data_IF_415442842973
#
_entry.id   IF_415442842973
#
_cell.length_a   1.000
_cell.length_b   1.000
_cell.length_c   1.000
_cell.angle_alpha   90.00
_cell.angle_beta   90.00
_cell.angle_gamma   90.00
#
_symmetry.space_group_name_H-M   'P 1'
#
loop_
_entity.id
_entity.type
_entity.pdbx_description
1 polymer ?
#
# COMPACT_ATOMS: atom_id res chain seq x y z
N UNK A 1 15.82 14.79 -44.31
CA UNK A 1 16.66 14.29 -43.34
C UNK A 1 15.93 13.08 -42.69
N UNK A 2 16.30 11.87 -42.88
CA UNK A 2 15.61 10.98 -42.20
C UNK A 2 16.29 10.58 -41.22
N UNK A 3 15.22 10.49 -39.82
CA UNK A 3 15.45 10.21 -38.51
C UNK A 3 16.06 9.04 -38.48
N UNK A 4 17.59 8.62 -38.58
CA UNK A 4 17.57 7.34 -38.13
C UNK A 4 17.47 6.54 -37.20
N UNK A 5 15.75 5.97 -36.88
CA UNK A 5 15.54 5.56 -35.80
C UNK A 5 16.87 3.94 -35.54
N UNK A 6 18.19 4.52 -34.90
CA UNK A 6 18.56 3.51 -33.94
C UNK A 6 17.75 2.86 -33.59
N UNK A 7 17.47 1.45 -33.91
CA UNK A 7 16.97 0.25 -33.20
C UNK A 7 17.69 0.22 -31.98
N UNK A 8 17.59 0.99 -30.52
CA UNK A 8 18.18 0.64 -29.13
C UNK A 8 17.88 -0.68 -28.97
N UNK A 9 19.32 -1.23 -28.65
CA UNK A 9 19.42 -2.81 -28.89
C UNK A 9 18.71 -3.04 -27.18
N UNK A 10 18.18 -3.81 -26.68
CA UNK A 10 16.98 -3.84 -25.26
C UNK A 10 18.45 -4.14 -24.75
N UNK A 11 18.03 -4.56 -23.35
CA UNK A 11 19.04 -5.28 -21.87
C UNK A 11 19.90 -5.52 -22.58
N UNK A 12 20.79 -5.84 -22.43
CA UNK A 12 21.70 -7.18 -22.57
C UNK A 12 21.13 -8.50 -21.88
N UNK A 13 20.57 -8.38 -20.57
CA UNK A 13 20.48 -8.97 -19.58
C UNK A 13 18.33 -9.45 -19.82
N UNK A 14 17.72 -9.20 -20.86
CA UNK A 14 16.29 -9.37 -20.96
C UNK A 14 16.35 -10.77 -21.12
N UNK A 15 17.10 -11.54 -21.66
CA UNK A 15 16.95 -13.26 -21.29
C UNK A 15 16.93 -13.53 -20.23
N UNK A 16 18.20 -12.62 -19.31
CA UNK A 16 18.31 -13.36 -18.06
C UNK A 16 16.93 -13.06 -17.17
N UNK A 17 16.62 -11.76 -17.42
CA UNK A 17 15.60 -11.61 -16.61
C UNK A 17 14.09 -12.40 -16.75
N UNK A 18 13.73 -12.46 -18.36
CA UNK A 18 12.57 -13.34 -18.61
C UNK A 18 13.18 -14.81 -18.37
N UNK A 19 14.31 -15.48 -17.75
CA UNK A 19 14.32 -16.79 -17.18
C UNK A 19 13.63 -17.23 -15.90
N UNK A 20 14.33 -15.57 -15.20
CA UNK A 20 13.84 -15.42 -13.85
C UNK A 20 12.71 -15.08 -13.74
N UNK A 21 11.94 -14.02 -14.93
CA UNK A 21 10.29 -14.62 -14.28
C UNK A 21 9.84 -15.66 -14.79
N UNK A 22 10.14 -16.50 -15.64
CA UNK A 22 9.61 -18.10 -15.65
C UNK A 22 9.80 -18.61 -14.48
N UNK A 23 10.92 -18.44 -13.71
CA UNK A 23 11.47 -19.14 -12.48
C UNK A 23 10.24 -19.25 -11.24
N UNK A 24 9.99 -17.53 -11.16
CA UNK A 24 9.42 -17.30 -10.31
C UNK A 24 7.95 -17.39 -10.19
N UNK A 25 7.30 -17.60 -11.49
CA UNK A 25 6.05 -17.81 -11.50
C UNK A 25 5.63 -19.47 -11.41
N UNK A 26 6.73 -20.66 -11.80
CA UNK A 26 6.62 -21.95 -11.53
C UNK A 26 7.24 -22.46 -10.56
N UNK A 27 7.86 -21.75 -9.18
CA UNK A 27 8.78 -22.35 -8.40
C UNK A 27 7.87 -21.40 -7.30
N UNK A 28 7.73 -21.76 -5.95
CA UNK A 28 7.48 -20.83 -5.23
C UNK A 28 8.28 -19.53 -5.04
N UNK A 29 7.38 -18.17 -4.89
CA UNK A 29 7.35 -16.75 -5.31
C UNK A 29 8.61 -16.24 -4.44
N UNK A 30 9.39 -15.69 -5.19
CA UNK A 30 10.41 -14.77 -4.49
C UNK A 30 9.56 -13.71 -3.80
N UNK A 31 9.94 -13.62 -2.58
CA UNK A 31 9.22 -12.16 -1.59
C UNK A 31 9.86 -11.04 -1.99
N UNK A 32 9.78 -10.05 -2.23
CA UNK A 32 10.22 -8.90 -2.26
C UNK A 32 9.85 -8.57 -0.26
N UNK A 33 11.38 -8.08 -0.16
CA UNK A 33 11.67 -7.44 1.01
C UNK A 33 10.69 -6.64 1.79
N UNK A 34 10.11 -6.49 3.18
CA UNK A 34 9.50 -4.88 3.39
C UNK A 34 10.80 -3.99 4.03
N UNK A 35 10.09 -2.71 3.57
CA UNK A 35 11.27 -1.49 4.57
C UNK A 35 11.44 -2.14 5.80
N UNK A 36 9.72 -2.34 6.20
CA UNK A 36 9.74 -2.89 7.83
C UNK A 36 10.68 -3.69 8.26
N UNK A 37 11.53 -4.61 7.56
CA UNK A 37 12.58 -5.70 7.90
C UNK A 37 13.52 -4.90 8.33
N UNK A 38 14.27 -4.14 7.58
CA UNK A 38 15.49 -3.69 7.03
C UNK A 38 15.56 -1.97 8.37
N UNK A 39 14.94 -1.91 9.56
CA UNK A 39 14.82 -0.95 9.83
C UNK A 39 14.48 -1.10 11.28
N UNK A 40 15.77 -0.90 12.49
CA UNK A 40 15.33 -0.79 13.61
C UNK A 40 14.40 -0.37 14.61
N UNK A 41 13.00 -0.67 14.17
CA UNK A 41 11.71 0.10 14.78
C UNK A 41 11.95 0.81 16.81
N UNK A 42 11.81 1.54 17.02
CA UNK A 42 12.13 1.76 18.81
C UNK A 42 10.87 2.62 18.99
N UNK A 43 9.90 2.38 20.30
CA UNK A 43 8.88 3.03 20.78
C UNK A 43 9.37 3.96 21.70
N UNK A 44 11.16 4.54 21.64
CA UNK A 44 11.70 5.82 22.09
C UNK A 44 11.91 6.85 20.93
N UNK A 45 12.22 6.37 19.98
CA UNK A 45 12.45 7.20 18.96
C UNK A 45 11.29 7.74 18.10
N UNK A 46 11.03 9.37 17.10
CA UNK A 46 10.34 9.76 16.62
C UNK A 46 11.15 9.64 14.80
N UNK A 47 10.34 9.51 14.19
CA UNK A 47 10.50 9.15 12.92
C UNK A 47 10.08 10.35 12.11
N UNK A 48 10.30 10.72 10.75
CA UNK A 48 9.91 11.42 10.02
C UNK A 48 9.37 10.80 8.94
N UNK A 49 8.14 11.25 8.40
CA UNK A 49 7.58 10.42 7.27
C UNK A 49 6.24 11.10 6.82
N UNK A 50 5.78 10.15 5.89
CA UNK A 50 4.75 10.87 5.14
C UNK A 50 3.23 9.42 4.71
N UNK A 51 2.69 9.81 4.93
CA UNK A 51 1.18 8.98 4.71
C UNK A 51 1.06 8.94 3.21
N UNK A 52 1.21 7.70 2.59
CA UNK A 52 1.08 6.94 1.05
C UNK A 52 -0.29 7.03 0.22
N UNK A 53 -1.02 6.18 1.10
CA UNK A 53 -2.00 5.57 0.96
C UNK A 53 -3.40 5.42 2.57
N UNK A 54 -4.59 5.98 2.26
CA UNK A 54 -5.87 6.02 3.74
C UNK A 54 -6.37 4.70 3.12
N UNK A 55 -7.20 3.88 3.67
CA UNK A 55 -8.15 3.27 3.76
C UNK A 55 -8.78 3.64 4.73
N UNK A 56 -8.44 3.51 6.11
CA UNK A 56 -9.21 4.18 7.20
C UNK A 56 -7.92 4.42 8.86
N UNK A 57 -8.46 5.50 9.65
CA UNK A 57 -7.55 5.88 10.36
C UNK A 57 -6.77 4.16 11.14
N UNK A 58 -7.28 3.04 11.11
CA UNK A 58 -6.80 1.75 10.88
C UNK A 58 -5.75 1.06 10.29
N UNK A 59 -5.90 1.82 8.95
CA UNK A 59 -5.63 0.75 7.72
C UNK A 59 -5.02 2.16 6.70
N UNK A 60 -3.58 2.35 6.93
CA UNK A 60 -3.13 3.42 5.99
C UNK A 60 -1.34 2.65 6.09
N UNK A 61 -1.23 3.49 4.72
CA UNK A 61 0.41 2.96 3.94
C UNK A 61 1.36 4.39 4.54
N UNK A 62 2.22 4.10 5.28
CA UNK A 62 3.60 4.99 5.56
C UNK A 62 4.49 4.77 4.81
N UNK A 63 5.70 6.10 4.68
CA UNK A 63 7.02 6.03 3.76
C UNK A 63 7.79 6.80 4.81
N UNK A 64 8.88 6.68 5.22
CA UNK A 64 10.12 6.80 6.16
C UNK A 64 11.09 6.99 5.12
N UNK A 65 11.31 6.58 4.27
CA UNK A 65 12.79 6.77 2.86
C UNK A 65 12.23 7.22 1.91
N UNK A 66 11.51 8.74 2.16
CA UNK A 66 11.23 8.88 1.14
C UNK A 66 11.93 9.32 -0.04
N UNK A 67 13.40 9.83 0.00
CA UNK A 67 14.33 10.17 -1.08
C UNK A 67 14.28 8.93 -1.76
N UNK A 68 15.04 7.94 -0.94
CA UNK A 68 15.49 6.42 -1.90
C UNK A 68 14.08 5.84 -2.42
N UNK A 69 12.72 6.22 -2.03
CA UNK A 69 11.95 5.84 -2.69
C UNK A 69 11.24 6.89 -4.10
N UNK A 70 11.54 7.99 -3.91
CA UNK A 70 11.50 9.01 -5.23
C UNK A 70 12.42 8.58 -5.81
N UNK A 71 13.54 8.28 -5.61
CA UNK A 71 15.02 7.51 -6.73
C UNK A 71 14.66 6.63 -7.19
N UNK A 72 13.67 5.27 -6.60
CA UNK A 72 13.26 4.55 -7.46
C UNK A 72 12.41 4.16 -7.81
N UNK A 73 11.50 5.07 -7.97
CA UNK A 73 10.92 5.60 -8.17
C UNK A 73 10.80 6.29 -9.95
N UNK A 74 11.53 6.99 -9.83
CA UNK A 74 12.09 7.84 -11.25
C UNK A 74 12.92 6.33 -11.94
N UNK A 75 13.53 5.73 -11.48
CA UNK A 75 14.32 4.40 -12.10
C UNK A 75 13.50 4.10 -12.92
N UNK A 76 12.38 3.42 -12.08
CA UNK A 76 11.18 2.77 -12.48
C UNK A 76 10.51 3.45 -13.79
N UNK A 77 10.37 4.99 -13.54
CA UNK A 77 9.52 5.41 -14.79
C UNK A 77 10.34 5.49 -16.21
N UNK A 78 11.99 6.08 -16.35
CA UNK A 78 13.36 5.97 -17.19
C UNK A 78 13.14 4.47 -17.92
N UNK A 79 13.08 3.37 -17.02
CA UNK A 79 13.46 2.13 -17.37
C UNK A 79 12.36 2.11 -18.12
N UNK A 80 10.87 1.48 -17.88
CA UNK A 80 9.68 1.57 -18.44
C UNK A 80 9.37 2.13 -19.96
N UNK A 81 9.59 3.27 -19.37
CA UNK A 81 9.10 4.31 -20.81
C UNK A 81 10.12 4.32 -21.74
N UNK A 82 11.26 3.32 -21.48
CA UNK A 82 12.02 3.08 -22.73
C UNK A 82 12.17 1.73 -22.80
N UNK A 83 11.69 1.02 -22.38
CA UNK A 83 11.66 -0.70 -22.45
C UNK A 83 10.63 -1.39 -22.28
N UNK A 84 9.30 -1.23 -21.87
CA UNK A 84 8.38 -1.88 -21.74
C UNK A 84 7.86 -2.31 -22.64
N UNK A 85 8.29 -2.23 -23.92
CA UNK A 85 7.36 -3.86 -25.16
C UNK A 85 8.61 -4.61 -25.13
N UNK A 86 9.82 -4.59 -24.42
CA UNK A 86 10.15 -6.07 -24.28
C UNK A 86 9.87 -6.61 -23.06
N UNK A 87 9.46 -6.04 -22.19
CA UNK A 87 9.02 -6.11 -21.08
C UNK A 87 7.43 -7.07 -20.77
N UNK A 88 7.10 -7.15 -21.51
CA UNK A 88 5.29 -7.15 -21.61
C UNK A 88 4.94 -8.86 -21.07
N UNK A 89 3.79 -9.20 -20.58
CA UNK A 89 3.65 -10.41 -20.16
C UNK A 89 2.65 -11.32 -20.80
N UNK A 90 2.62 -12.09 -21.63
CA UNK A 90 1.80 -13.37 -22.34
C UNK A 90 0.61 -13.20 -21.36
N UNK A 91 -0.14 -13.18 -21.72
CA UNK A 91 -1.65 -13.66 -21.37
C UNK A 91 -1.67 -14.54 -20.30
N UNK A 92 -1.45 -15.77 -21.33
CA UNK A 92 -1.43 -17.34 -20.27
C UNK A 92 -0.21 -17.34 -19.04
N UNK A 93 0.60 -16.62 -19.10
CA UNK A 93 1.71 -16.55 -18.32
C UNK A 93 0.95 -15.61 -16.61
N UNK A 94 0.10 -14.94 -16.96
CA UNK A 94 -0.67 -14.02 -15.63
C UNK A 94 -0.82 -15.16 -14.21
N UNK A 95 -0.65 -15.08 -13.25
CA UNK A 95 -0.80 -16.02 -12.26
C UNK A 95 -0.74 -14.53 -11.03
N UNK A 96 -2.68 -15.32 -10.59
CA UNK A 96 -3.03 -14.49 -9.31
C UNK A 96 -1.25 -14.63 -7.90
N UNK A 97 -1.14 -13.75 -7.33
CA UNK A 97 0.04 -13.64 -6.36
C UNK A 97 1.43 -13.61 -7.15
N UNK A 98 1.35 -13.13 -8.07
CA UNK A 98 2.94 -12.67 -9.26
C UNK A 98 2.78 -11.53 -9.17
N UNK A 99 4.64 -10.98 -8.89
CA UNK A 99 5.19 -9.68 -8.62
C UNK A 99 5.09 -9.26 -10.51
N UNK A 100 4.95 -7.60 -10.52
CA UNK A 100 4.88 -7.45 -11.71
C UNK A 100 5.04 -5.71 -11.90
N UNK A 101 5.47 -5.19 -12.83
CA UNK A 101 5.11 -3.49 -13.11
C UNK A 101 3.86 -3.46 -13.40
N UNK A 102 3.25 -2.26 -13.27
CA UNK A 102 2.03 -1.68 -13.98
C UNK A 102 2.34 -0.65 -14.08
N UNK A 103 1.35 0.01 -15.88
CA UNK A 103 1.46 1.43 -15.90
C UNK A 103 -0.11 1.46 -16.04
N UNK A 104 -0.28 2.60 -14.73
CA UNK A 104 -1.44 3.27 -14.72
C UNK A 104 -1.37 4.63 -14.60
N UNK A 105 -1.77 5.37 -15.81
CA UNK A 105 -2.33 7.25 -15.95
C UNK A 105 -0.13 7.35 -16.24
N UNK A 106 0.15 7.03 -16.99
CA UNK A 106 1.18 6.82 -17.96
C UNK A 106 2.57 7.09 -16.25
N UNK A 107 2.41 6.01 -15.11
CA UNK A 107 2.72 5.97 -14.13
C UNK A 107 3.45 4.59 -13.96
N UNK A 108 4.41 4.08 -13.75
CA UNK A 108 4.46 2.69 -13.53
C UNK A 108 5.01 2.98 -12.37
N UNK A 109 4.38 1.63 -12.01
CA UNK A 109 4.57 1.10 -10.35
C UNK A 109 4.49 -0.51 -10.28
N UNK A 110 5.73 -1.04 -9.18
CA UNK A 110 5.54 -2.30 -8.85
C UNK A 110 4.28 -2.58 -8.10
N UNK A 111 4.10 -4.12 -8.80
CA UNK A 111 2.59 -4.36 -7.76
C UNK A 111 2.76 -5.94 -7.77
N UNK A 112 1.26 -6.54 -7.28
CA UNK A 112 1.35 -8.09 -7.12
C UNK A 112 -0.22 -8.05 -7.37
N UNK A 113 -0.12 -9.18 -8.45
CA UNK A 113 -1.33 -9.76 -9.42
C UNK A 113 -2.60 -10.14 -7.92
N UNK A 114 -3.56 -9.32 -7.38
CA UNK A 114 -4.54 -10.20 -6.52
C UNK A 114 -5.66 -10.46 -7.46
N UNK A 115 -5.84 -10.54 -8.31
CA UNK A 115 -7.22 -10.99 -9.44
C UNK A 115 -6.79 -11.45 -10.37
N UNK A 116 -7.39 -12.63 -11.00
CA UNK A 116 -7.33 -13.48 -12.50
C UNK A 116 -8.12 -12.54 -13.31
N UNK A 117 -7.33 -12.01 -14.76
CA UNK A 117 -8.19 -11.01 -15.49
C UNK A 117 -9.41 -11.43 -15.83
N UNK A 118 -10.37 -10.90 -16.08
CA UNK A 118 -11.57 -10.62 -16.07
C UNK A 118 -11.84 -9.91 -17.50
N UNK A 119 -12.52 -10.84 -18.18
CA UNK A 119 -12.89 -10.17 -19.61
C UNK A 119 -13.73 -9.00 -19.38
N UNK A 120 -13.83 -8.00 -20.51
CA UNK A 120 -14.80 -7.01 -20.52
C UNK A 120 -15.30 -6.36 -21.56
N UNK A 121 -16.43 -7.58 -22.63
CA UNK A 121 -15.96 -6.89 -23.47
C UNK A 121 -14.95 -7.94 -24.53
N UNK A 122 -14.68 -7.33 -25.42
CA UNK A 122 -12.88 -7.93 -26.24
C UNK A 122 -12.03 -7.50 -24.84
N UNK A 123 -11.90 -6.46 -24.15
CA UNK A 123 -10.90 -6.25 -23.12
C UNK A 123 -10.52 -7.07 -22.29
N UNK A 124 -9.38 -7.17 -21.59
CA UNK A 124 -9.29 -8.21 -20.42
C UNK A 124 -8.39 -7.27 -19.18
N UNK A 125 -9.25 -7.06 -18.19
CA UNK A 125 -8.85 -6.30 -17.45
C UNK A 125 -8.12 -7.27 -15.83
N UNK A 126 -7.15 -6.53 -15.09
CA UNK A 126 -6.70 -7.21 -13.69
C UNK A 126 -6.77 -6.19 -12.55
N UNK A 127 -6.73 -6.69 -11.18
CA UNK A 127 -6.70 -5.88 -10.31
C UNK A 127 -5.46 -6.18 -9.82
N UNK A 128 -4.95 -5.10 -9.26
CA UNK A 128 -3.06 -5.60 -9.21
C UNK A 128 -2.91 -4.39 -7.36
N UNK A 129 -2.45 -4.41 -6.60
CA UNK A 129 -1.76 -4.08 -4.85
C UNK A 129 -0.76 -3.52 -5.31
N UNK A 130 -0.61 -2.60 -5.44
CA UNK A 130 0.45 -1.53 -5.53
C UNK A 130 1.39 -1.45 -4.08
N UNK A 131 2.23 -2.83 -3.67
CA UNK A 131 3.05 -2.56 -2.96
C UNK A 131 3.99 -1.57 -2.31
N UNK A 132 4.30 -0.88 -3.30
CA UNK A 132 4.73 0.79 -2.55
C UNK A 132 4.20 1.75 -2.24
N UNK A 133 2.57 1.65 -2.29
CA UNK A 133 2.06 2.84 -2.13
C UNK A 133 1.09 2.15 -1.07
N UNK A 134 0.54 0.99 -1.41
CA UNK A 134 -0.62 0.44 -0.20
C UNK A 134 -1.96 0.56 -1.20
N UNK A 135 -2.36 0.65 -2.45
CA UNK A 135 -3.65 0.77 -2.95
C UNK A 135 -4.19 -0.42 -4.08
N UNK A 136 -4.90 -0.55 -4.77
CA UNK A 136 -5.30 -1.21 -5.49
C UNK A 136 -5.42 -0.36 -7.02
N UNK A 137 -5.21 -1.26 -8.49
CA UNK A 137 -5.52 -0.17 -8.90
C UNK A 137 -6.19 -1.63 -10.49
N UNK A 138 -7.07 -1.08 -11.00
CA UNK A 138 -7.44 -1.91 -12.00
C UNK A 138 -6.68 -1.20 -13.45
N UNK A 139 -6.12 -1.82 -14.28
CA UNK A 139 -5.73 -1.93 -15.31
C UNK A 139 -6.12 -2.57 -16.50
N UNK A 140 -5.79 -2.36 -17.81
CA UNK A 140 -5.82 -3.56 -18.73
C UNK A 140 -4.69 -4.44 -18.61
N UNK A 141 -4.33 -6.11 -18.92
CA UNK A 141 -3.64 -6.97 -19.05
C UNK A 141 -2.23 -6.44 -19.92
N UNK A 142 -2.76 -5.53 -20.77
CA UNK A 142 -1.47 -5.21 -21.63
C UNK A 142 -0.63 -4.17 -20.71
N UNK A 143 -1.05 -3.43 -19.82
CA UNK A 143 -0.41 -2.66 -19.11
C UNK A 143 0.71 -3.30 -18.18
N UNK A 144 0.78 -4.57 -17.96
CA UNK A 144 1.63 -5.17 -16.98
C UNK A 144 2.57 -6.28 -17.43
N UNK A 145 3.54 -5.81 -16.69
CA UNK A 145 5.10 -6.13 -17.09
C UNK A 145 5.55 -7.17 -16.29
N UNK A 146 6.63 -7.61 -17.01
CA UNK A 146 7.52 -8.73 -15.76
C UNK A 146 8.48 -7.88 -15.23
N UNK A 147 8.99 -8.04 -14.09
CA UNK A 147 9.76 -7.34 -13.01
C UNK A 147 10.89 -7.84 -13.22
N UNK A 148 12.26 -7.30 -13.75
CA UNK A 148 13.79 -7.06 -13.80
C UNK A 148 13.90 -7.94 -12.66
N UNK A 149 15.16 -9.13 -12.39
CA UNK A 149 15.42 -9.62 -10.58
C UNK A 149 15.95 -8.32 -10.29
N UNK A 150 17.04 -7.49 -10.41
CA UNK A 150 17.30 -6.13 -10.01
C UNK A 150 16.21 -5.88 -8.72
N UNK A 151 14.47 -5.45 -9.26
CA UNK A 151 13.96 -4.87 -8.90
C UNK A 151 13.15 -5.48 -7.83
N UNK A 152 13.11 -6.90 -7.32
CA UNK A 152 13.06 -8.18 -6.58
C UNK A 152 13.98 -7.57 -5.37
N UNK A 153 15.08 -7.26 -5.33
CA UNK A 153 16.13 -6.98 -4.08
C UNK A 153 16.11 -5.70 -3.48
N UNK A 154 14.92 -4.64 -4.28
CA UNK A 154 15.08 -3.52 -3.66
C UNK A 154 13.80 -4.06 -2.61
N UNK A 155 13.57 -3.53 -1.67
CA UNK A 155 12.31 -3.35 -0.52
C UNK A 155 11.23 -2.35 -0.81
N UNK A 156 9.84 -3.23 -0.69
CA UNK A 156 8.81 -2.21 -0.49
C UNK A 156 8.66 -1.19 0.48
N UNK A 157 8.85 0.01 0.12
CA UNK A 157 8.76 0.95 0.75
C UNK A 157 7.79 1.40 1.56
N UNK A 158 6.15 1.14 1.09
CA UNK A 158 5.42 1.19 1.98
C UNK A 158 4.90 0.29 3.33
N UNK A 159 4.78 0.97 4.34
CA UNK A 159 4.80 0.29 5.94
C UNK A 159 3.37 0.46 6.47
N UNK A 160 2.88 -0.70 6.47
CA UNK A 160 1.26 -0.73 7.18
C UNK A 160 1.82 -0.34 8.47
N UNK A 161 0.47 0.81 8.62
CA UNK A 161 0.18 1.45 10.19
C UNK A 161 -0.99 2.09 10.51
N UNK A 162 -1.11 2.09 11.73
CA UNK A 162 -2.58 2.41 12.25
C UNK A 162 -2.60 3.39 13.36
N UNK A 163 -3.28 4.27 13.61
CA UNK A 163 -3.44 5.47 14.02
C UNK A 163 -3.71 5.06 15.56
N UNK A 164 -2.45 5.11 16.78
CA UNK A 164 -2.50 4.65 17.76
C UNK A 164 -3.60 5.19 18.85
N UNK A 165 -3.79 4.44 19.90
CA UNK A 165 -5.24 5.18 20.52
C UNK A 165 -6.40 5.36 20.01
N UNK A 166 -7.00 5.17 18.85
CA UNK A 166 -8.18 5.72 18.89
C UNK A 166 -8.86 4.41 18.42
N UNK A 167 -10.08 4.81 18.69
CA UNK A 167 -11.21 4.23 17.80
C UNK A 167 -12.24 4.60 17.39
N UNK A 168 -13.63 4.34 16.25
CA UNK A 168 -14.76 4.89 16.04
C UNK A 168 -15.64 4.69 17.38
N UNK A 169 -17.13 5.91 17.08
CA UNK A 169 -17.43 6.27 18.52
C UNK A 169 -18.74 4.93 18.21
N UNK A 170 -18.80 3.88 17.47
CA UNK A 170 -19.65 3.27 17.33
C UNK A 170 -19.22 1.71 17.86
N UNK A 171 -17.54 1.75 17.92
CA UNK A 171 -16.68 1.02 18.28
C UNK A 171 -16.79 -0.27 16.69
N UNK A 172 -17.49 0.15 15.81
CA UNK A 172 -17.55 -0.89 14.61
C UNK A 172 -16.78 -0.20 13.69
N UNK A 173 -17.22 0.96 13.12
CA UNK A 173 -16.50 1.34 11.48
C UNK A 173 -16.27 2.87 11.85
N UNK A 174 -14.76 3.27 11.47
CA UNK A 174 -14.52 4.88 11.31
C UNK A 174 -15.62 5.81 9.97
N UNK A 175 -16.11 6.65 11.00
CA UNK A 175 -16.99 7.68 10.15
C UNK A 175 -16.34 8.15 8.47
N UNK A 176 -17.21 8.42 7.71
CA UNK A 176 -16.36 9.43 6.51
C UNK A 176 -15.64 10.11 7.07
N UNK A 177 -16.47 10.87 7.67
CA UNK A 177 -15.50 12.49 8.41
C UNK A 177 -14.47 12.27 8.91
N UNK A 178 -14.15 11.28 9.43
CA UNK A 178 -12.50 10.93 10.35
C UNK A 178 -11.80 10.64 9.00
N UNK A 179 -12.22 10.26 8.42
CA UNK A 179 -11.86 9.34 7.37
C UNK A 179 -10.72 11.00 6.47
N UNK A 180 -12.12 11.42 5.88
CA UNK A 180 -11.55 12.33 4.99
C UNK A 180 -10.63 13.70 6.36
N UNK A 181 -11.24 14.04 7.43
CA UNK A 181 -10.91 14.99 8.11
C UNK A 181 -9.05 14.78 7.87
N UNK A 182 -8.81 13.02 8.67
CA UNK A 182 -7.54 12.59 8.55
C UNK A 182 -6.59 12.97 7.34
N UNK A 183 -7.35 12.38 6.09
CA UNK A 183 -6.46 12.92 4.73
C UNK A 183 -6.09 14.10 4.55
N UNK A 184 -7.13 14.96 4.96
CA UNK A 184 -6.94 16.67 4.99
C UNK A 184 -6.05 16.85 5.72
N UNK A 185 -5.81 16.53 6.95
CA UNK A 185 -4.22 16.74 8.08
C UNK A 185 -2.68 16.08 7.71
N UNK A 186 -3.10 15.19 7.20
CA UNK A 186 -1.67 14.25 6.49
C UNK A 186 -1.15 14.97 4.80
N UNK A 187 -2.47 15.39 4.23
CA UNK A 187 -2.04 15.69 2.71
C UNK A 187 -1.50 16.38 2.57
N UNK A 188 -0.17 15.56 1.70
CA UNK A 188 1.33 16.38 1.64
C UNK A 188 2.03 17.39 2.76
N UNK A 189 1.89 16.55 3.72
CA UNK A 189 2.37 16.41 4.90
C UNK A 189 4.03 16.11 5.38
N UNK A 190 5.07 16.76 6.02
CA UNK A 190 5.81 15.76 6.30
C UNK A 190 5.24 15.39 8.18
N UNK A 191 5.20 14.70 8.52
CA UNK A 191 4.96 14.50 9.70
C UNK A 191 6.17 13.56 10.62
N UNK A 192 5.95 13.98 12.00
CA UNK A 192 6.78 13.11 12.96
C UNK A 192 5.62 12.25 13.82
N UNK A 193 6.46 10.67 13.28
CA UNK A 193 5.34 9.95 14.05
C UNK A 193 6.16 9.80 15.18
N UNK A 194 6.01 8.85 16.10
CA UNK A 194 5.93 8.10 17.33
C UNK A 194 5.30 6.47 17.76
N UNK A 195 6.12 6.07 17.49
CA UNK A 195 5.94 4.57 17.61
C UNK A 195 5.54 4.18 19.36
N UNK A 196 4.14 3.63 18.82
CA UNK A 196 3.46 3.50 20.41
C UNK A 196 3.60 1.59 20.52
N UNK A 197 3.66 1.15 19.20
CA UNK A 197 3.75 -0.67 19.00
C UNK A 197 4.34 -1.18 18.14
N UNK A 198 4.99 -2.33 17.87
CA UNK A 198 5.44 -2.54 16.77
C UNK A 198 4.70 -4.43 16.61
N UNK A 199 4.31 -4.87 15.49
CA UNK A 199 3.26 -6.05 15.51
C UNK A 199 4.38 -6.71 14.69
N UNK A 200 5.74 -7.02 14.79
CA UNK A 200 6.24 -8.09 13.51
C UNK A 200 5.92 -8.95 12.89
N UNK A 201 5.13 -9.88 13.51
CA UNK A 201 4.72 -10.88 12.89
C UNK A 201 3.80 -10.20 11.49
N UNK A 202 2.92 -9.09 11.80
CA UNK A 202 2.30 -8.54 10.49
C UNK A 202 2.57 -7.38 9.72
N UNK A 203 3.73 -7.26 10.16
CA UNK A 203 4.64 -5.97 9.85
C UNK A 203 3.91 -4.73 10.09
N UNK A 204 3.00 -4.39 11.51
CA UNK A 204 2.53 -3.50 11.46
C UNK A 204 2.74 -2.36 12.67
N UNK A 205 2.87 -1.15 12.23
CA UNK A 205 3.00 0.06 13.11
C UNK A 205 2.33 0.67 13.87
N UNK A 206 1.95 0.76 14.87
CA UNK A 206 0.84 1.54 15.52
C UNK A 206 1.43 3.09 15.95
N UNK A 207 0.95 3.92 15.35
CA UNK A 207 2.18 5.22 15.11
C UNK A 207 1.34 6.27 15.96
N UNK A 208 1.80 7.25 16.39
CA UNK A 208 0.73 8.92 16.75
C UNK A 208 1.90 9.54 16.02
N UNK A 209 1.05 10.70 15.49
CA UNK A 209 1.21 11.35 14.50
C UNK A 209 1.48 12.75 14.79
N UNK A 210 2.20 13.74 14.43
CA UNK A 210 2.54 14.85 14.77
C UNK A 210 2.54 15.89 13.61
N UNK A 211 1.98 17.02 13.15
CA UNK A 211 1.74 17.96 11.92
C UNK A 211 2.29 19.19 12.32
N UNK A 212 3.75 19.80 11.90
CA UNK A 212 4.60 20.86 12.06
C UNK A 212 2.96 22.09 11.81
N UNK A 213 2.48 22.77 12.24
CA UNK A 213 1.85 24.20 12.21
C UNK A 213 2.48 25.17 11.87
N UNK A 214 2.63 26.00 11.09
CA UNK A 214 3.44 27.13 10.61
C UNK A 214 2.81 28.38 11.22
N UNK A 215 1.23 28.60 11.61
CA UNK A 215 1.24 29.59 12.43
C UNK A 215 1.53 29.60 13.84
N UNK A 216 1.50 28.38 14.30
CA UNK A 216 1.81 28.10 15.86
C UNK A 216 3.48 28.11 15.88
N UNK A 217 3.64 27.69 14.64
CA UNK A 217 5.26 27.18 14.91
C UNK A 217 5.38 25.69 16.29
N UNK A 218 4.41 25.20 16.17
CA UNK A 218 4.23 23.85 16.97
C UNK A 218 4.16 23.10 16.16
N UNK A 219 4.68 21.43 16.68
CA UNK A 219 4.16 20.79 16.35
C UNK A 219 2.80 20.01 16.98
N UNK A 220 1.24 19.57 16.16
CA UNK A 220 0.51 19.68 16.32
C UNK A 220 -0.07 18.00 16.94
N UNK A 221 -0.50 17.29 17.92
CA UNK A 221 -1.39 15.70 17.35
C UNK A 221 -2.47 15.72 16.35
N UNK A 222 -2.03 14.91 15.37
CA UNK A 222 -3.49 14.49 14.65
C UNK A 222 -4.16 14.00 15.33
N UNK A 223 -4.14 13.05 16.16
CA UNK A 223 -4.94 12.13 17.43
C UNK A 223 -5.96 13.28 18.19
N UNK A 224 -5.65 14.22 18.40
CA UNK A 224 -6.20 15.32 19.47
C UNK A 224 -7.05 16.33 18.60
N UNK A 225 -6.68 16.26 17.32
CA UNK A 225 -7.62 17.05 16.27
C UNK A 225 -8.69 16.61 15.90
N UNK A 226 -8.72 15.06 15.78
CA UNK A 226 -9.23 14.04 15.34
C UNK A 226 -10.56 14.09 16.68
N UNK A 227 -10.43 13.86 17.38
CA UNK A 227 -11.02 13.32 18.68
C UNK A 227 -12.06 14.90 19.00
N UNK A 228 -11.49 16.26 18.65
CA UNK A 228 -12.12 17.58 18.69
C UNK A 228 -13.03 17.64 17.68
N UNK A 229 -12.29 17.39 16.43
CA UNK A 229 -13.29 17.97 15.43
C UNK A 229 -14.34 16.34 14.70
N UNK A 230 -13.81 15.33 15.04
CA UNK A 230 -14.65 13.97 14.77
C UNK A 230 -15.21 13.44 16.36
N UNK A 231 -15.96 12.94 15.84
CA UNK A 231 -17.01 11.49 16.81
C UNK A 231 -16.20 10.57 16.59
N UNK A 232 -14.48 10.66 17.26
CA UNK A 232 -13.96 9.77 17.36
C UNK A 232 -13.61 9.30 18.87
N UNK A 233 -13.24 8.28 19.39
CA UNK A 233 -12.95 7.85 20.69
C UNK A 233 -11.82 7.76 21.14
N UNK A 234 -11.26 8.39 21.99
CA UNK A 234 -9.91 8.10 22.72
C UNK A 234 -9.87 6.41 23.29
N UNK A 235 -8.86 5.45 23.08
CA UNK A 235 -9.29 4.17 23.89
C UNK A 235 -8.41 3.86 24.51
N UNK A 236 -9.41 4.11 25.84
CA UNK A 236 -8.55 3.72 27.43
C UNK A 236 -7.76 2.27 27.32
N UNK A 237 -6.93 2.27 28.54
CA UNK A 237 -6.66 1.21 29.40
C UNK A 237 -7.59 -0.08 29.30
N UNK A 238 -9.08 0.17 29.27
CA UNK A 238 -9.73 -0.73 29.59
C UNK A 238 -10.35 -1.31 28.99
N UNK A 239 -10.65 -0.33 27.38
CA UNK A 239 -11.37 -0.66 26.06
C UNK A 239 -9.95 -1.23 25.61
N UNK A 240 -8.39 -1.35 25.94
CA UNK A 240 -7.98 -2.25 25.01
C UNK A 240 -7.37 -3.68 26.20
N UNK A 241 -7.72 -3.63 27.29
CA UNK A 241 -8.02 -5.06 28.10
C UNK A 241 -8.89 -5.56 27.97
N UNK A 242 -10.48 -5.07 27.61
CA UNK A 242 -11.31 -5.83 26.96
C UNK A 242 -11.24 -6.60 25.72
N UNK A 243 -10.92 -5.49 24.93
CA UNK A 243 -10.36 -6.63 23.02
C UNK A 243 -9.12 -7.47 23.62
N UNK A 244 -8.60 -6.95 24.42
CA UNK A 244 -7.49 -8.49 24.39
C UNK A 244 -8.06 -9.15 25.02
N UNK A 245 -8.79 -9.24 26.36
CA UNK A 245 -9.62 -10.66 26.71
C UNK A 245 -10.72 -11.08 25.98
N UNK A 246 -11.28 -10.78 25.07
CA UNK A 246 -12.06 -10.81 24.16
C UNK A 246 -11.62 -11.89 22.91
N UNK A 247 -10.12 -11.46 22.67
CA UNK A 247 -9.39 -12.16 21.89
C UNK A 247 -8.33 -13.65 22.79
N UNK A 248 -8.43 -13.54 23.51
CA UNK A 248 -7.82 -14.52 24.51
C UNK A 248 -9.40 -15.82 25.31
N UNK A 249 -10.06 -15.06 25.35
CA UNK A 249 -10.91 -16.27 26.17
C UNK A 249 -11.95 -17.18 25.08
N UNK A 250 -11.48 -16.74 23.80
CA UNK A 250 -12.11 -17.56 22.80
C UNK A 250 -11.23 -18.15 22.08
N UNK A 251 -10.83 -20.05 21.86
CA UNK A 251 -9.72 -20.34 20.83
C UNK A 251 -9.77 -19.67 19.46
N UNK A 252 -8.16 -19.51 19.22
CA UNK A 252 -8.29 -18.81 17.64
C UNK A 252 -9.74 -18.80 16.65
N UNK A 253 -9.94 -19.98 16.65
CA UNK A 253 -11.49 -19.77 15.23
C UNK A 253 -12.40 -19.11 16.41
N UNK A 254 -12.73 -18.58 17.09
CA UNK A 254 -14.05 -18.47 17.90
C UNK A 254 -13.86 -17.15 18.72
N UNK A 255 -12.80 -16.32 18.70
CA UNK A 255 -12.58 -14.66 18.90
C UNK A 255 -13.20 -14.19 18.01
N UNK A 256 -13.78 -13.05 18.54
CA UNK A 256 -14.92 -12.28 17.60
C UNK A 256 -13.48 -11.24 16.99
N UNK A 257 -13.31 -11.03 15.67
CA UNK A 257 -12.87 -9.75 15.65
C UNK A 257 -13.08 -8.78 15.99
N UNK A 258 -12.45 -7.62 16.44
CA UNK A 258 -12.24 -6.06 16.69
C UNK A 258 -12.86 -5.31 15.09
N UNK A 259 -14.06 -5.11 14.98
CA UNK A 259 -14.67 -4.77 13.69
C UNK A 259 -13.89 -3.89 13.38
N UNK A 260 -13.71 -2.72 13.75
CA UNK A 260 -12.72 -1.24 13.00
C UNK A 260 -11.22 -1.65 12.78
N UNK A 261 -10.47 -3.18 13.27
CA UNK A 261 -9.41 -3.84 12.66
C UNK A 261 -9.76 -4.36 11.91
N UNK A 262 -11.11 -4.53 11.51
CA UNK A 262 -11.55 -5.57 9.25
C UNK A 262 -12.05 -4.53 8.71
N UNK A 263 -11.53 -4.82 7.36
CA UNK A 263 -10.69 -6.22 7.12
C UNK A 263 -9.31 -6.01 7.74
N UNK A 264 -8.82 -6.78 7.58
CA UNK A 264 -7.44 -7.04 7.60
C UNK A 264 -6.38 -6.84 6.85
N UNK A 265 -5.46 -5.90 6.95
CA UNK A 265 -4.47 -5.29 5.84
C UNK A 265 -4.22 -6.38 4.95
N UNK A 266 -3.76 -7.79 5.25
CA UNK A 266 -3.87 -8.67 4.41
C UNK A 266 -5.06 -8.52 3.40
N UNK A 267 -6.14 -9.20 4.30
CA UNK A 267 -7.40 -9.09 3.28
C UNK A 267 -7.09 -7.79 2.17
N UNK A 268 -7.15 -6.80 2.76
CA UNK A 268 -6.89 -5.55 1.85
C UNK A 268 -5.85 -5.51 0.57
N UNK A 269 -4.85 -5.98 0.62
CA UNK A 269 -3.39 -5.73 0.10
C UNK A 269 -3.51 -7.84 -1.42
N UNK A 270 -4.56 -8.20 -0.51
CA UNK A 270 -5.15 -9.44 -1.46
C UNK A 270 -6.08 -9.28 -2.51
N UNK A 271 -6.61 -7.93 -2.60
CA UNK A 271 -7.80 -7.56 -2.97
C UNK A 271 -9.00 -8.20 -2.74
N UNK A 272 -9.22 -8.73 -2.02
CA UNK A 272 -10.95 -9.41 -1.21
C UNK A 272 -11.09 -8.71 -0.44
N UNK A 273 -11.41 -7.75 -0.70
CA UNK A 273 -11.83 -5.84 -0.28
C UNK A 273 -12.12 -5.24 -1.18
N UNK A 274 -13.45 -4.54 -1.37
CA UNK A 274 -12.88 -3.42 -2.05
C UNK A 274 -12.78 -2.14 -1.79
N UNK A 275 -11.52 -1.53 -2.34
CA UNK A 275 -11.23 -0.05 -1.64
C UNK A 275 -12.40 0.50 -1.58
N UNK A 276 -12.82 1.51 -0.38
CA UNK A 276 -13.54 2.47 -0.63
C UNK A 276 -13.96 3.48 -1.54
N UNK A 277 -12.67 4.03 -2.13
CA UNK A 277 -12.13 4.98 -3.15
C UNK A 277 -12.45 4.56 -4.63
N UNK A 278 -11.95 3.33 -4.73
CA UNK A 278 -12.35 2.80 -6.04
C UNK A 278 -14.03 2.10 -6.10
N UNK A 279 -14.46 1.74 -5.51
CA UNK A 279 -16.37 1.51 -5.08
C UNK A 279 -16.89 3.00 -5.63
N UNK A 280 -16.12 3.76 -5.22
CA UNK A 280 -16.98 5.49 -5.57
C UNK A 280 -16.62 5.88 -6.69
N UNK A 281 -15.14 5.57 -7.59
CA UNK A 281 -14.85 5.73 -8.76
C UNK A 281 -15.66 5.01 -9.66
N UNK A 282 -16.08 3.13 -9.08
CA UNK A 282 -16.66 2.52 -10.13
C UNK A 282 -18.57 3.15 -10.15
N UNK A 283 -18.74 3.14 -9.25
CA UNK A 283 -20.16 3.96 -8.75
C UNK A 283 -19.95 5.46 -9.50
N UNK A 284 -19.19 5.90 -9.21
CA UNK A 284 -19.14 7.39 -10.58
C UNK A 284 -19.25 7.02 -12.06
N UNK A 285 -18.33 5.69 -12.46
CA UNK A 285 -18.64 4.95 -14.03
C UNK A 285 -19.91 4.91 -14.30
N UNK A 286 -20.79 4.63 -12.75
CA UNK A 286 -22.01 4.03 -13.66
C UNK A 286 -22.93 4.43 -13.55
N UNK A 287 -23.25 5.53 -12.58
CA UNK A 287 -24.08 6.77 -12.78
C UNK A 287 -23.57 7.71 -12.89
N UNK A 288 -22.85 7.59 -14.10
CA UNK A 288 -22.41 9.26 -15.01
C UNK A 288 -22.90 8.20 -16.23
#
# INVERSE_FOLDING_TARGET
MAEDTIEEQPPHHLRDDWNFFKETITNNPVEIPYYFDQESWSTKKAYKLRVGHIYDLSHFWIVTKEREASIFYKYLQLFYSKYKDHYKIPSEDLRWNMYCVVCSNDEFSRAILVDVPVAIGDNRFACLFLIDFGCIVKVSINDIYFMPKKLYSVPRYSIRAILAGLGPENGVKWSTNSVNEFQTLVFNQVLIGQIKKICSSEKIIFVSLNVFNPQTQQYESIEDTLVRKCFVKQLTSADVKEMKTAQKNRGPKKAKPIEFLTPTFKTLEYGRCVDSFAMAQFLDEYLA
#
